data_IF_327345944844
#
_entry.id   IF_327345944844
#
_cell.length_a   1.000
_cell.length_b   1.000
_cell.length_c   1.000
_cell.angle_alpha   90.00
_cell.angle_beta   90.00
_cell.angle_gamma   90.00
#
_symmetry.space_group_name_H-M   'P 1'
#
loop_
_entity.id
_entity.type
_entity.pdbx_description
1 polymer ?
#
# COMPACT_ATOMS: atom_id res chain seq x y z
N UNK A 1 -0.20 -5.80 2.21
CA UNK A 1 -0.30 -4.14 2.15
C UNK A 1 -0.10 -3.47 1.56
N UNK A 2 -0.68 -2.16 1.22
CA UNK A 2 -0.36 -1.39 0.35
C UNK A 2 -0.96 0.10 1.07
N UNK A 3 -0.18 1.12 0.48
CA UNK A 3 0.11 2.37 0.68
C UNK A 3 0.04 3.00 0.11
N UNK A 4 -0.27 4.48 -0.37
CA UNK A 4 -0.48 5.73 -0.74
C UNK A 4 0.56 6.81 -1.07
N UNK A 5 1.36 7.23 -1.70
CA UNK A 5 1.81 8.83 -1.42
C UNK A 5 1.41 9.46 -2.32
N UNK A 6 0.72 10.48 -2.23
CA UNK A 6 0.16 11.84 -3.19
C UNK A 6 0.68 13.32 -2.87
N UNK A 7 1.04 13.89 -4.20
CA UNK A 7 1.05 15.29 -4.26
C UNK A 7 -0.11 15.95 -4.24
N UNK A 8 -0.72 16.87 -2.91
CA UNK A 8 -1.75 17.59 -2.78
C UNK A 8 -1.58 18.56 -3.89
N UNK A 9 -1.26 19.15 -4.20
CA UNK A 9 -1.17 20.44 -5.98
C UNK A 9 -1.24 19.76 -6.92
N UNK A 10 -0.84 18.54 -7.72
CA UNK A 10 -1.11 17.91 -8.49
C UNK A 10 -1.59 16.62 -8.81
N UNK A 11 -2.41 15.93 -7.65
CA UNK A 11 -2.99 15.41 -8.11
C UNK A 11 -2.01 13.90 -8.87
N UNK A 12 -1.31 13.92 -8.68
CA UNK A 12 -0.17 12.83 -8.85
C UNK A 12 0.13 11.79 -7.73
N UNK A 13 -0.35 10.13 -7.40
CA UNK A 13 0.09 9.70 -6.59
C UNK A 13 1.09 8.21 -6.88
N UNK A 14 1.29 7.74 -5.62
CA UNK A 14 2.36 6.58 -5.97
C UNK A 14 1.28 5.56 -4.87
N UNK A 15 1.94 4.22 -5.61
CA UNK A 15 0.74 3.39 -5.05
C UNK A 15 2.41 2.39 -4.55
N UNK A 16 2.39 1.87 -3.67
CA UNK A 16 3.60 0.60 -3.01
C UNK A 16 2.46 -0.75 -2.17
N UNK A 17 3.20 -1.58 -2.99
CA UNK A 17 2.20 -2.89 -2.10
C UNK A 17 2.84 -3.78 -2.19
N UNK A 18 3.14 -4.49 -0.88
CA UNK A 18 3.55 -5.60 -0.60
C UNK A 18 2.78 -6.69 -0.10
N UNK A 19 2.93 -8.17 -0.69
CA UNK A 19 2.25 -9.04 0.25
C UNK A 19 3.26 -10.20 0.96
N UNK A 20 2.95 -10.22 2.20
CA UNK A 20 3.74 -10.76 3.19
C UNK A 20 3.42 -12.47 3.49
N UNK A 21 2.88 -12.60 2.92
CA UNK A 21 1.82 -13.75 3.23
C UNK A 21 1.01 -15.01 2.03
N UNK A 22 2.07 -14.41 0.83
CA UNK A 22 2.52 -15.48 -0.09
C UNK A 22 2.99 -17.15 0.60
N UNK A 23 2.32 -17.86 0.88
CA UNK A 23 2.52 -19.21 1.80
C UNK A 23 3.57 -19.67 0.58
N UNK A 24 2.72 -19.71 -0.82
CA UNK A 24 3.16 -20.98 -1.85
C UNK A 24 5.29 -20.91 -2.17
N UNK A 25 5.92 -20.02 -1.43
CA UNK A 25 7.34 -20.01 -1.80
C UNK A 25 7.79 -19.15 -2.27
N UNK A 26 7.29 -18.57 -3.38
CA UNK A 26 7.53 -17.66 -4.19
C UNK A 26 7.97 -16.43 -3.34
N UNK A 27 8.05 -16.46 -2.33
CA UNK A 27 8.45 -14.72 -1.57
C UNK A 27 7.45 -13.75 -1.74
N UNK A 28 7.62 -12.79 -1.05
CA UNK A 28 7.05 -11.42 -0.99
C UNK A 28 6.51 -11.05 -2.24
N UNK A 29 5.68 -10.35 -2.73
CA UNK A 29 4.56 -10.19 -3.72
C UNK A 29 5.46 -8.14 -4.01
N UNK A 30 6.09 -7.91 -4.65
CA UNK A 30 6.10 -6.30 -4.45
C UNK A 30 5.67 -5.68 -5.50
N UNK A 31 4.63 -4.69 -5.52
CA UNK A 31 4.24 -3.73 -6.73
C UNK A 31 4.57 -2.05 -6.19
N UNK A 32 4.94 -1.13 -7.48
CA UNK A 32 4.43 0.02 -7.31
C UNK A 32 4.03 0.61 -8.49
N UNK A 33 3.07 1.67 -8.17
CA UNK A 33 2.83 2.15 -9.45
C UNK A 33 2.48 3.70 -9.37
N UNK A 34 3.15 4.51 -10.44
CA UNK A 34 2.36 6.14 -10.53
C UNK A 34 1.17 6.34 -10.66
N UNK A 35 0.25 6.15 -10.32
CA UNK A 35 -1.34 6.63 -10.06
C UNK A 35 -1.86 4.84 -10.78
N UNK A 36 -1.81 4.51 -12.00
CA UNK A 36 -2.45 3.05 -12.64
C UNK A 36 -1.15 3.01 -13.95
N UNK A 37 -0.09 3.85 -13.57
CA UNK A 37 1.16 2.95 -14.68
C UNK A 37 2.12 2.06 -13.81
N UNK A 38 1.73 1.17 -13.89
CA UNK A 38 2.31 -0.07 -13.21
C UNK A 38 4.01 -0.49 -14.06
N UNK A 39 4.33 0.68 -14.91
CA UNK A 39 5.81 0.58 -15.51
C UNK A 39 6.64 1.24 -14.41
N UNK A 40 6.28 2.14 -13.89
CA UNK A 40 6.80 3.05 -13.06
C UNK A 40 7.78 1.77 -12.18
N UNK A 41 8.64 1.87 -11.87
CA UNK A 41 9.66 1.62 -10.96
C UNK A 41 10.70 2.33 -9.57
N UNK A 42 9.73 2.70 -8.79
CA UNK A 42 10.98 3.80 -7.55
C UNK A 42 11.96 2.63 -6.95
N UNK A 43 12.79 3.19 -6.02
CA UNK A 43 13.90 2.97 -5.13
C UNK A 43 13.71 2.47 -4.09
N UNK A 44 12.22 2.21 -3.52
CA UNK A 44 11.92 2.15 -2.31
C UNK A 44 12.43 0.81 -1.51
N UNK A 45 12.40 0.41 -0.30
CA UNK A 45 12.66 -0.42 0.35
C UNK A 45 12.17 -1.00 1.18
N UNK A 46 12.03 -2.15 1.88
CA UNK A 46 11.01 -2.68 2.71
C UNK A 46 11.99 -3.60 3.80
N UNK A 47 11.66 -3.34 4.84
CA UNK A 47 12.33 -4.74 6.00
C UNK A 47 11.24 -5.18 6.24
N UNK A 48 10.73 -6.35 6.69
CA UNK A 48 9.70 -7.69 7.06
C UNK A 48 10.43 -8.28 8.34
N UNK A 49 9.74 -8.15 8.67
CA UNK A 49 9.44 -9.19 10.79
C UNK A 49 8.46 -10.09 10.58
N UNK A 50 8.32 -11.22 10.17
CA UNK A 50 7.42 -12.18 10.57
C UNK A 50 7.80 -12.94 12.10
N UNK A 51 6.65 -13.39 12.54
CA UNK A 51 5.69 -13.73 14.01
C UNK A 51 4.44 -14.98 13.32
N UNK A 52 4.86 -15.77 14.39
CA UNK A 52 3.81 -16.91 14.20
C UNK A 52 1.99 -16.31 14.17
N UNK A 53 1.93 -14.71 14.25
CA UNK A 53 0.64 -14.59 14.19
C UNK A 53 0.76 -13.02 13.79
N UNK A 54 1.05 -12.49 13.21
CA UNK A 54 1.68 -11.19 12.87
C UNK A 54 2.96 -10.56 11.93
N UNK A 55 2.94 -9.45 11.47
CA UNK A 55 4.36 -9.29 10.43
C UNK A 55 4.71 -7.86 11.50
N UNK A 56 5.97 -7.00 11.09
CA UNK A 56 6.14 -5.60 11.00
C UNK A 56 7.13 -5.72 9.80
N UNK A 57 6.45 -4.40 9.21
CA UNK A 57 7.59 -3.40 8.01
C UNK A 57 7.75 -2.33 8.31
N UNK A 58 8.80 -1.83 8.11
CA UNK A 58 9.42 -0.66 8.06
C UNK A 58 9.60 -0.85 6.65
N UNK A 59 9.10 0.45 6.16
CA UNK A 59 9.14 1.13 4.65
C UNK A 59 10.58 2.03 4.73
N UNK A 60 10.65 2.76 3.47
CA UNK A 60 11.64 3.68 3.11
C UNK A 60 11.24 4.20 1.72
N UNK A 61 10.89 5.16 1.79
CA UNK A 61 10.26 6.12 0.41
C UNK A 61 11.15 6.97 0.56
N UNK A 62 12.00 7.33 -0.85
CA UNK A 62 12.56 8.42 -1.27
C UNK A 62 11.88 9.16 -1.43
N UNK A 63 11.47 10.45 -1.00
CA UNK A 63 10.36 11.72 -1.23
C UNK A 63 10.61 12.08 -2.79
N UNK A 64 12.04 12.19 -3.47
CA UNK A 64 12.82 13.22 -4.19
C UNK A 64 12.17 12.16 -5.09
N UNK A 65 12.68 10.77 -5.91
CA UNK A 65 11.45 10.13 -6.60
C UNK A 65 10.38 10.52 -6.95
N UNK A 66 9.71 10.56 -6.17
CA UNK A 66 8.03 10.59 -6.61
C UNK A 66 7.94 12.33 -6.78
N UNK A 67 8.32 13.15 -6.12
CA UNK A 67 8.40 14.84 -6.40
C UNK A 67 8.11 15.20 -5.38
N UNK A 68 7.78 14.28 -4.45
CA UNK A 68 7.55 15.14 -2.62
C UNK A 68 8.33 15.91 -2.12
N UNK A 69 8.71 17.14 -2.09
CA UNK A 69 9.87 18.08 -1.81
C UNK A 69 9.26 17.95 -0.42
N UNK A 70 9.93 17.96 0.73
CA UNK A 70 9.76 18.64 1.92
C UNK A 70 9.47 19.96 2.23
N UNK A 71 10.62 20.53 1.60
CA UNK A 71 11.03 21.86 1.01
C UNK A 71 9.35 22.90 0.75
N UNK A 72 8.47 22.30 -0.12
CA UNK A 72 7.72 22.93 -1.17
C UNK A 72 6.47 22.90 -0.81
N UNK A 73 5.59 22.39 0.46
CA UNK A 73 4.73 22.37 0.97
C UNK A 73 4.42 21.11 2.09
N UNK A 74 5.19 20.74 2.71
CA UNK A 74 5.14 20.14 3.91
C UNK A 74 3.91 19.15 4.21
N UNK A 75 3.04 19.54 3.15
CA UNK A 75 1.94 19.09 3.31
C UNK A 75 1.62 17.66 1.64
N UNK A 76 1.55 16.29 2.64
CA UNK A 76 1.28 15.03 1.15
C UNK A 76 -0.45 14.26 1.64
N UNK A 77 -0.57 13.80 0.86
CA UNK A 77 -1.72 12.86 0.59
C UNK A 77 -1.46 11.40 1.30
N UNK A 78 -1.59 10.42 2.17
CA UNK A 78 -1.46 9.29 2.50
C UNK A 78 -2.53 8.68 2.99
N UNK A 79 -2.51 7.38 2.37
CA UNK A 79 -3.06 6.33 2.90
C UNK A 79 -2.89 4.84 3.11
N UNK A 80 -2.85 4.13 3.95
CA UNK A 80 -2.59 2.71 3.98
C UNK A 80 -3.88 2.02 3.84
N UNK A 81 -3.66 0.54 3.90
CA UNK A 81 -5.13 -0.16 3.20
C UNK A 81 -4.11 -1.29 3.62
N UNK A 82 -4.81 -2.43 4.62
CA UNK A 82 -4.62 -4.10 4.99
C UNK A 82 -5.45 -4.65 4.32
N UNK A 83 -5.27 -5.83 3.35
CA UNK A 83 -6.60 -6.38 2.65
C UNK A 83 -6.07 -7.59 3.49
N UNK A 84 -6.30 -8.88 3.57
CA UNK A 84 -6.45 -10.13 3.43
C UNK A 84 -7.66 -10.83 2.83
N UNK A 85 -6.61 -11.52 1.95
CA UNK A 85 -8.19 -12.81 1.20
C UNK A 85 -7.99 -13.89 2.28
N UNK A 86 -9.01 -14.62 1.56
CA UNK A 86 -8.70 -15.90 2.73
C UNK A 86 -10.06 -16.99 1.92
N UNK A 87 -9.80 -18.32 2.20
CA UNK A 87 -10.91 -20.15 2.02
C UNK A 87 -12.09 -19.38 3.19
N UNK A 88 -12.68 -19.38 2.66
CA UNK A 88 -14.34 -19.21 3.68
C UNK A 88 -14.78 -20.75 4.28
N UNK A 89 -14.24 -21.49 3.63
CA UNK A 89 -14.47 -23.25 4.00
C UNK A 89 -15.59 -23.70 3.28
N UNK A 90 -16.09 -22.83 2.63
CA UNK A 90 -17.18 -22.96 1.89
C UNK A 90 -17.15 -23.26 0.19
N UNK A 91 -17.65 -23.79 -0.40
CA UNK A 91 -18.18 -23.71 -2.26
C UNK A 91 -19.03 -22.91 -2.87
N UNK A 92 -18.16 -22.71 -4.32
CA UNK A 92 -19.39 -22.17 -5.05
C UNK A 92 -20.10 -23.78 -5.56
N UNK A 93 -21.29 -23.42 -6.49
CA UNK A 93 -22.05 -24.20 -7.06
C UNK A 93 -21.28 -25.19 -7.70
N UNK A 94 -20.21 -24.85 -8.60
CA UNK A 94 -19.36 -25.40 -9.60
C UNK A 94 -18.01 -26.31 -8.38
N UNK A 95 -17.95 -26.24 -7.46
CA UNK A 95 -17.38 -26.69 -6.35
C UNK A 95 -15.67 -25.85 -6.21
N UNK A 96 -15.68 -25.01 -6.33
CA UNK A 96 -14.56 -23.56 -5.90
C UNK A 96 -14.19 -23.23 -4.88
N UNK A 97 -13.44 -22.58 -4.28
CA UNK A 97 -13.40 -22.43 -3.23
C UNK A 97 -14.25 -20.68 -2.94
N UNK A 98 -14.96 -20.66 -1.96
CA UNK A 98 -14.92 -19.31 -1.96
C UNK A 98 -14.22 -18.49 -0.93
N UNK A 99 -13.46 -17.47 -1.91
CA UNK A 99 -12.77 -16.38 -0.78
C UNK A 99 -13.68 -15.42 -0.28
N UNK A 100 -13.11 -15.10 0.89
CA UNK A 100 -13.42 -13.77 1.45
C UNK A 100 -12.35 -12.75 1.22
N UNK A 101 -12.45 -11.74 1.52
CA UNK A 101 -12.01 -10.66 1.81
C UNK A 101 -12.00 -9.42 2.51
N UNK A 102 -11.54 -9.29 3.68
CA UNK A 102 -10.84 -8.13 4.75
C UNK A 102 -10.32 -6.91 4.48
N UNK A 103 -10.85 -5.59 4.44
CA UNK A 103 -10.14 -4.72 4.26
C UNK A 103 -10.37 -3.86 5.12
N UNK A 104 -9.58 -2.75 5.96
CA UNK A 104 -9.06 -2.14 7.10
C UNK A 104 -8.75 -0.63 6.13
N UNK A 105 -8.64 0.39 5.76
CA UNK A 105 -8.13 1.27 6.16
C UNK A 105 -7.49 2.46 7.16
N UNK A 106 -6.50 3.46 7.27
CA UNK A 106 -6.38 4.21 7.80
C UNK A 106 -6.88 5.62 8.22
N UNK A 107 -7.66 5.58 7.31
CA UNK A 107 -8.73 6.50 7.39
C UNK A 107 -10.17 6.11 6.70
N UNK A 108 -10.57 5.02 6.53
CA UNK A 108 -11.77 4.35 5.87
C UNK A 108 -12.18 4.53 4.40
N UNK A 109 -10.98 5.17 3.86
CA UNK A 109 -11.04 5.26 2.48
C UNK A 109 -10.27 3.96 1.67
N UNK A 110 -10.98 3.79 -0.29
CA UNK A 110 -10.52 3.22 -0.63
C UNK A 110 -8.89 2.84 -1.40
N UNK A 111 -9.11 2.02 -2.17
CA UNK A 111 -7.66 1.88 -3.13
C UNK A 111 -7.97 3.40 -4.66
N UNK A 112 -7.10 3.54 -5.16
CA UNK A 112 -7.00 4.70 -5.90
C UNK A 112 -8.17 5.65 -5.89
N UNK A 113 -8.14 6.07 -4.36
CA UNK A 113 -9.62 7.48 -3.94
C UNK A 113 -8.88 8.31 -3.87
N UNK A 114 -8.02 9.25 -4.56
CA UNK A 114 -6.96 10.39 -3.77
C UNK A 114 -7.85 11.36 -2.93
N UNK A 115 -9.22 11.32 -3.03
CA UNK A 115 -10.09 12.11 -2.43
C UNK A 115 -10.08 11.41 -0.54
N UNK A 116 -9.96 10.71 -0.73
CA UNK A 116 -10.32 9.83 0.43
C UNK A 116 -9.13 9.98 1.33
N UNK A 117 -7.46 10.17 0.87
CA UNK A 117 -6.76 10.13 1.33
C UNK A 117 -6.90 11.12 2.34
N UNK A 118 -5.75 10.91 3.51
CA UNK A 118 -5.81 11.85 4.81
C UNK A 118 -4.61 12.91 4.38
N UNK A 119 -4.28 13.99 5.07
CA UNK A 119 -2.95 14.60 4.83
C UNK A 119 -1.99 14.38 5.74
N UNK A 120 -0.93 14.09 5.65
CA UNK A 120 0.30 14.01 6.55
C UNK A 120 0.99 15.76 6.59
N UNK A 121 1.16 16.33 7.52
CA UNK A 121 2.26 17.27 7.49
C UNK A 121 3.71 16.99 8.25
N UNK A 122 4.95 17.17 7.38
CA UNK A 122 6.41 16.80 7.43
C UNK A 122 6.58 17.87 7.91
N UNK A 123 7.51 17.83 9.26
CA UNK A 123 7.89 18.81 9.85
C UNK A 123 9.19 18.41 9.93
N UNK A 124 9.96 19.79 9.10
CA UNK A 124 11.40 20.06 9.38
C UNK A 124 11.97 20.37 10.92
N UNK A 125 12.63 19.23 11.38
CA UNK A 125 13.75 19.36 12.54
C UNK A 125 14.69 19.49 12.39
#
# INVERSE_FOLDING_TARGET
MEFFLGHAATGVYYQFMFDCGNENGAGDVLFDAKGYDSSWNGTWKRRVKRYPDKWSAIVKVPLDEIGLNITENNRLLFQAVRGKSYDSGTRTPKGEPRMLREMASWNGGWVHQMDSFGELTLNQN
#
